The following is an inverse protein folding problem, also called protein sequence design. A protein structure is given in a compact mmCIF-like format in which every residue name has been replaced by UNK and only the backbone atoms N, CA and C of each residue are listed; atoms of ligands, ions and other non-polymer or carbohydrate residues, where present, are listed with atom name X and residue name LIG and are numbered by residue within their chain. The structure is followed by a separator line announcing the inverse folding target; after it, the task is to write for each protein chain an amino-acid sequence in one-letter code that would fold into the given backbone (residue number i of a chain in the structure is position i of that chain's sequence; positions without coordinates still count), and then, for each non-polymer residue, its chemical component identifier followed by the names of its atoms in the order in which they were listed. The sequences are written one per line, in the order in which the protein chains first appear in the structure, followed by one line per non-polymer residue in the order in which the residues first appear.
data_IF_134920232346
#
_entry.id   IF_134920232346
#
_cell.length_a   1.000
_cell.length_b   1.000
_cell.length_c   1.000
_cell.angle_alpha   90.00
_cell.angle_beta   90.00
_cell.angle_gamma   90.00
#
_symmetry.space_group_name_H-M   'P 1'
#
loop_
_entity.id
_entity.type
_entity.pdbx_description
1 polymer ?
#
# COMPACT_ATOMS: atom_id res chain seq x y z
N UNK A 1 20.82 32.97 -7.51
CA UNK A 1 19.50 33.14 -7.81
C UNK A 1 18.77 33.26 -7.16
N UNK A 2 17.24 33.77 -7.58
CA UNK A 2 16.43 33.79 -6.46
C UNK A 2 14.80 32.58 -6.09
N UNK A 3 14.58 32.51 -5.17
CA UNK A 3 13.05 31.49 -5.06
C UNK A 3 11.76 32.78 -6.00
N UNK A 4 10.90 32.23 -6.38
CA UNK A 4 10.24 32.62 -7.08
C UNK A 4 8.97 31.91 -6.96
N UNK A 5 7.61 32.74 -6.78
CA UNK A 5 6.58 32.26 -6.32
C UNK A 5 6.11 32.04 -7.28
N UNK A 6 5.26 30.69 -7.92
CA UNK A 6 5.03 30.51 -9.55
C UNK A 6 3.45 29.58 -9.27
N UNK A 7 2.49 30.03 -9.78
CA UNK A 7 1.49 29.42 -9.55
C UNK A 7 1.53 27.81 -10.77
N UNK A 8 0.96 26.74 -9.73
CA UNK A 8 0.85 25.18 -10.72
C UNK A 8 0.19 25.47 -11.48
N UNK A 9 1.06 24.89 -12.95
CA UNK A 9 0.25 24.86 -14.22
C UNK A 9 0.65 23.45 -14.61
N UNK A 10 -0.42 22.53 -15.16
CA UNK A 10 -0.36 21.34 -15.62
C UNK A 10 1.11 21.41 -17.05
N UNK A 11 2.22 20.74 -16.75
CA UNK A 11 3.39 20.39 -17.79
C UNK A 11 3.17 20.36 -19.40
N UNK A 12 3.54 21.26 -19.91
CA UNK A 12 3.17 21.67 -21.45
C UNK A 12 3.67 20.20 -22.49
N UNK A 13 5.17 19.65 -21.36
CA UNK A 13 5.17 18.55 -22.32
C UNK A 13 4.48 17.47 -21.84
N UNK A 14 3.62 17.54 -21.27
CA UNK A 14 2.67 16.50 -20.50
C UNK A 14 1.19 16.57 -21.56
N UNK A 15 1.08 17.66 -21.68
CA UNK A 15 -0.05 18.36 -22.67
C UNK A 15 0.23 17.69 -24.15
N UNK A 16 1.40 17.68 -24.12
CA UNK A 16 1.99 17.26 -25.84
C UNK A 16 1.90 15.88 -25.97
N UNK A 17 2.28 15.16 -24.95
CA UNK A 17 2.07 14.06 -25.08
C UNK A 17 0.69 13.14 -24.93
N UNK A 18 -0.28 14.25 -23.81
CA UNK A 18 -1.34 13.90 -24.04
C UNK A 18 -2.17 13.92 -25.70
N UNK A 19 -1.99 15.28 -26.05
CA UNK A 19 -2.94 15.50 -27.64
C UNK A 19 -1.71 14.53 -28.27
N UNK A 20 -0.95 14.33 -28.73
CA UNK A 20 -0.53 12.87 -29.25
C UNK A 20 -0.57 11.96 -29.48
N UNK A 21 -1.15 11.61 -28.16
CA UNK A 21 -1.73 9.84 -27.64
C UNK A 21 -3.39 10.31 -27.88
N UNK A 22 -3.69 11.10 -28.18
CA UNK A 22 -5.21 11.25 -27.94
C UNK A 22 -5.47 11.09 -29.82
N UNK A 23 -4.66 11.95 -30.22
CA UNK A 23 -5.06 11.90 -31.99
C UNK A 23 -5.64 10.45 -32.32
N UNK A 24 -4.58 9.66 -31.32
CA UNK A 24 -5.31 7.91 -32.12
C UNK A 24 -6.49 7.32 -31.23
N UNK A 25 -6.31 7.84 -29.91
CA UNK A 25 -7.28 7.41 -29.17
C UNK A 25 -8.53 7.46 -29.26
N UNK A 26 -8.69 8.90 -29.29
CA UNK A 26 -10.40 9.19 -30.28
C UNK A 26 -10.73 8.73 -31.36
N UNK A 27 -9.76 7.60 -31.77
CA UNK A 27 -10.46 6.91 -33.25
C UNK A 27 -11.02 5.21 -32.37
N UNK A 28 -10.35 5.20 -31.64
CA UNK A 28 -10.96 3.83 -30.94
C UNK A 28 -12.39 3.61 -30.85
N UNK A 29 -13.36 4.43 -30.27
CA UNK A 29 -14.73 4.30 -29.89
C UNK A 29 -15.81 3.96 -31.30
N UNK A 30 -15.10 4.91 -32.34
CA UNK A 30 -15.56 4.45 -33.79
C UNK A 30 -15.35 3.07 -34.87
N UNK A 31 -14.51 3.34 -34.73
CA UNK A 31 -13.33 1.95 -35.32
C UNK A 31 -14.04 0.06 -34.21
N UNK A 32 -14.16 0.21 -33.12
CA UNK A 32 -14.33 -0.44 -32.20
C UNK A 32 -16.06 -0.92 -32.10
N UNK A 33 -16.79 0.27 -32.47
CA UNK A 33 -18.66 0.26 -32.43
C UNK A 33 -18.60 -1.04 -33.97
N UNK A 34 -17.56 0.06 -35.28
CA UNK A 34 -17.64 -1.01 -36.02
C UNK A 34 -17.15 -2.52 -35.99
N UNK A 35 -16.15 -2.83 -35.22
CA UNK A 35 -15.60 -3.96 -35.09
C UNK A 35 -16.85 -4.77 -34.36
N UNK A 36 -17.08 -4.37 -33.17
CA UNK A 36 -18.39 -5.45 -33.04
C UNK A 36 -19.88 -5.24 -33.27
N UNK A 37 -20.24 -4.30 -34.40
CA UNK A 37 -21.08 -4.70 -35.39
C UNK A 37 -21.36 -5.72 -36.30
N UNK A 38 -19.80 -5.74 -36.79
CA UNK A 38 -19.45 -7.41 -37.30
C UNK A 38 -19.24 -8.64 -36.74
N UNK A 39 -19.30 -8.88 -35.65
CA UNK A 39 -19.33 -9.66 -34.72
C UNK A 39 -20.80 -9.67 -34.67
N UNK A 40 -21.32 -9.04 -33.87
CA UNK A 40 -22.60 -9.40 -34.07
C UNK A 40 -23.67 -9.83 -35.04
N UNK A 41 -22.89 -9.67 -36.26
CA UNK A 41 -23.63 -10.29 -37.48
C UNK A 41 -22.93 -11.72 -37.71
N UNK A 42 -22.38 -12.11 -37.22
CA UNK A 42 -21.85 -13.44 -36.92
C UNK A 42 -22.17 -14.42 -35.35
N UNK A 43 -23.21 -13.35 -34.45
CA UNK A 43 -23.46 -13.92 -33.37
C UNK A 43 -24.36 -15.24 -33.41
N UNK A 44 -25.22 -14.85 -34.47
CA UNK A 44 -26.17 -16.34 -34.44
C UNK A 44 -25.57 -17.82 -34.91
N UNK A 45 -24.44 -17.38 -35.84
CA UNK A 45 -23.44 -18.39 -36.64
C UNK A 45 -22.40 -19.08 -35.31
N UNK A 46 -22.22 -18.81 -34.08
CA UNK A 46 -21.46 -18.57 -33.49
C UNK A 46 -22.18 -19.71 -32.33
N UNK A 47 -22.73 -20.87 -32.41
CA UNK A 47 -23.12 -21.51 -31.26
C UNK A 47 -22.09 -22.62 -30.69
N UNK A 48 -21.75 -22.14 -28.89
CA UNK A 48 -20.97 -22.71 -28.08
C UNK A 48 -21.68 -23.05 -27.53
N UNK A 49 -21.30 -24.95 -27.11
CA UNK A 49 -21.87 -25.98 -26.40
C UNK A 49 -21.06 -25.53 -24.47
N UNK A 50 -21.84 -24.70 -23.80
CA UNK A 50 -21.38 -24.34 -22.89
C UNK A 50 -20.27 -25.83 -21.91
N UNK A 51 -19.84 -25.51 -21.47
CA UNK A 51 -18.96 -27.10 -20.25
C UNK A 51 -19.77 -27.10 -19.25
N UNK A 52 -19.83 -28.90 -19.76
CA UNK A 52 -20.99 -29.45 -18.60
C UNK A 52 -20.88 -29.26 -17.27
N UNK A 53 -19.60 -28.66 -16.60
CA UNK A 53 -19.33 -27.78 -15.41
C UNK A 53 -19.62 -26.52 -15.06
N UNK A 54 -20.56 -25.82 -15.76
CA UNK A 54 -20.42 -24.00 -15.77
C UNK A 54 -21.26 -23.77 -14.93
N UNK A 55 -22.67 -24.39 -15.02
CA UNK A 55 -23.68 -24.89 -13.90
C UNK A 55 -23.43 -24.58 -12.50
N UNK A 56 -22.44 -25.72 -12.50
CA UNK A 56 -21.98 -26.24 -11.11
C UNK A 56 -21.16 -24.79 -10.83
N UNK A 57 -20.20 -24.54 -11.51
CA UNK A 57 -19.79 -23.22 -11.26
C UNK A 57 -20.39 -21.74 -10.96
N UNK A 58 -21.30 -21.73 -11.60
CA UNK A 58 -22.17 -20.76 -11.24
C UNK A 58 -23.02 -20.76 -10.28
N UNK A 59 -22.92 -21.90 -9.63
CA UNK A 59 -23.75 -21.75 -8.34
C UNK A 59 -22.47 -21.58 -7.02
N UNK A 60 -21.44 -21.47 -7.50
CA UNK A 60 -20.03 -21.29 -6.30
C UNK A 60 -19.85 -19.90 -6.03
N UNK A 61 -20.27 -18.98 -7.81
CA UNK A 61 -20.30 -17.84 -7.90
C UNK A 61 -19.30 -16.78 -6.20
N UNK A 62 -20.51 -16.99 -5.15
CA UNK A 62 -20.33 -16.19 -3.52
C UNK A 62 -19.00 -16.30 -3.07
N UNK A 63 -18.26 -17.66 -3.78
CA UNK A 63 -17.29 -18.00 -2.91
C UNK A 63 -15.66 -16.90 -2.86
N UNK A 64 -15.65 -16.01 -3.88
CA UNK A 64 -14.61 -14.77 -3.90
C UNK A 64 -15.25 -13.92 -2.58
N UNK A 65 -16.17 -13.78 -2.54
CA UNK A 65 -16.90 -12.91 -1.34
C UNK A 65 -16.44 -13.19 -0.20
N UNK A 66 -16.80 -14.84 -0.19
CA UNK A 66 -16.35 -15.62 1.78
C UNK A 66 -14.82 -15.19 1.60
N UNK A 67 -14.27 -15.35 0.38
CA UNK A 67 -12.51 -15.59 0.48
C UNK A 67 -12.18 -14.08 0.96
N UNK A 68 -12.78 -12.80 0.22
CA UNK A 68 -12.46 -11.84 0.79
C UNK A 68 -12.91 -10.84 2.38
N UNK A 69 -13.81 -11.82 2.82
CA UNK A 69 -14.74 -11.37 3.75
C UNK A 69 -13.18 -12.02 4.84
N UNK A 70 -12.60 -12.83 4.62
CA UNK A 70 -11.26 -13.48 5.71
C UNK A 70 -10.20 -12.02 5.65
N UNK A 71 -10.52 -11.17 4.48
CA UNK A 71 -9.25 -10.35 4.40
C UNK A 71 -9.96 -8.95 5.80
N UNK A 72 -9.26 -9.27 6.60
CA UNK A 72 -9.48 -8.04 7.72
C UNK A 72 -8.73 -7.07 7.65
N UNK A 73 -9.02 -6.10 7.74
CA UNK A 73 -7.45 -4.83 8.35
C UNK A 73 -8.19 -4.44 9.88
N UNK A 74 -6.98 -4.38 10.82
CA UNK A 74 -7.18 -4.04 11.87
C UNK A 74 -5.76 -3.51 12.55
N UNK A 75 -5.39 -3.19 13.86
CA UNK A 75 -4.74 -3.02 14.49
C UNK A 75 -3.92 -4.26 15.40
N UNK A 76 -2.49 -3.97 15.56
CA UNK A 76 -2.07 -5.47 16.00
C UNK A 76 -0.79 -4.44 16.83
N UNK A 77 -1.11 -4.66 18.23
CA UNK A 77 -0.60 -4.54 19.35
C UNK A 77 0.79 -5.54 19.75
N UNK A 78 1.87 -5.47 19.93
CA UNK A 78 3.05 -6.42 20.88
C UNK A 78 3.67 -6.12 21.90
N UNK A 79 3.22 -6.71 23.05
CA UNK A 79 4.39 -6.17 23.73
C UNK A 79 6.10 -7.03 23.95
N UNK A 80 6.64 -6.47 24.42
CA UNK A 80 8.46 -7.70 24.25
C UNK A 80 9.16 -6.89 25.80
N UNK A 81 9.76 -8.01 25.93
CA UNK A 81 10.82 -7.53 27.16
C UNK A 81 11.45 -6.67 27.14
N UNK A 82 12.14 -6.37 25.56
CA UNK A 82 13.19 -5.48 25.32
C UNK A 82 12.34 -4.00 25.02
N UNK A 83 11.17 -3.47 25.48
CA UNK A 83 10.53 -2.38 24.85
C UNK A 83 10.15 -1.73 26.51
N UNK A 84 11.43 -0.55 26.26
CA UNK A 84 11.34 0.41 27.60
C UNK A 84 9.67 0.62 28.25
N UNK A 85 10.24 0.23 30.08
CA UNK A 85 9.25 0.49 30.60
C UNK A 85 8.30 -1.01 30.72
N UNK A 86 8.13 -1.77 30.33
CA UNK A 86 7.51 -2.76 29.86
C UNK A 86 8.26 -4.33 30.39
N UNK A 87 9.64 -4.29 30.03
CA UNK A 87 10.37 -5.65 30.69
C UNK A 87 10.91 -5.12 31.52
N UNK A 88 11.41 -5.97 32.67
CA UNK A 88 11.59 -5.95 34.12
C UNK A 88 13.60 -6.34 33.38
N UNK A 89 14.45 -5.44 33.67
CA UNK A 89 15.71 -5.43 33.75
C UNK A 89 16.77 -5.67 34.68
N UNK A 90 17.05 -6.68 34.80
CA UNK A 90 18.03 -7.67 36.45
C UNK A 90 19.52 -7.44 35.37
N UNK A 91 20.33 -6.82 35.58
CA UNK A 91 22.18 -6.80 35.03
C UNK A 91 21.25 -6.68 33.27
N UNK A 92 22.15 -7.66 32.96
CA UNK A 92 22.02 -7.71 31.38
C UNK A 92 20.96 -8.39 30.81
N UNK A 93 20.11 -9.07 31.67
CA UNK A 93 18.96 -9.65 31.04
C UNK A 93 17.60 -8.93 31.70
N UNK A 94 16.57 -9.13 30.26
CA UNK A 94 15.62 -8.33 30.04
C UNK A 94 14.72 -9.48 29.94
N UNK A 95 13.55 -9.37 31.12
CA UNK A 95 12.23 -10.28 31.21
C UNK A 95 11.01 -9.79 31.05
N UNK A 96 9.59 -11.12 30.80
CA UNK A 96 8.75 -10.57 30.93
C UNK A 96 7.69 -11.34 30.90
N UNK A 97 7.49 -11.57 32.36
CA UNK A 97 6.44 -12.90 32.86
C UNK A 97 5.08 -12.28 31.85
N UNK A 98 4.39 -13.67 31.60
CA UNK A 98 3.28 -13.65 30.63
C UNK A 98 2.05 -13.36 31.63
N UNK A 99 1.92 -12.76 33.03
CA UNK A 99 0.81 -12.29 33.52
C UNK A 99 1.05 -10.49 33.51
N UNK A 100 1.96 -10.33 33.33
CA UNK A 100 2.79 -8.33 32.86
C UNK A 100 2.43 -8.31 31.42
N UNK A 101 2.96 -8.95 31.02
CA UNK A 101 2.45 -8.56 29.95
C UNK A 101 1.11 -8.58 29.46
N UNK A 102 0.21 -9.46 29.92
CA UNK A 102 -1.14 -9.00 30.00
C UNK A 102 -1.61 -7.92 30.59
N UNK A 103 -0.88 -7.75 31.50
CA UNK A 103 -1.40 -6.11 32.25
C UNK A 103 -0.78 -5.02 31.67
N UNK A 104 0.00 -5.55 30.70
CA UNK A 104 0.70 -4.36 30.00
C UNK A 104 -0.58 -3.84 28.94
N UNK A 105 -0.54 -5.40 28.20
CA UNK A 105 -1.71 -4.85 26.96
C UNK A 105 -3.16 -4.11 27.34
N UNK A 106 -3.60 -4.82 28.56
CA UNK A 106 -4.55 -4.17 29.14
C UNK A 106 -4.87 -3.23 29.43
N UNK A 107 -3.63 -2.27 29.72
CA UNK A 107 -3.14 -1.03 30.41
C UNK A 107 -3.42 -0.22 29.23
N UNK A 108 -2.92 -0.47 27.99
CA UNK A 108 -2.85 -0.23 26.30
C UNK A 108 -4.05 0.01 25.60
N UNK A 109 -5.17 -1.02 26.18
CA UNK A 109 -6.55 -0.62 25.79
C UNK A 109 -7.06 0.76 26.50
N UNK A 110 -6.43 1.22 27.62
CA UNK A 110 -7.60 2.08 28.28
C UNK A 110 -6.69 3.22 28.25
N UNK A 111 -5.68 3.34 27.40
CA UNK A 111 -4.75 4.77 26.88
C UNK A 111 -5.28 5.56 26.13
N UNK A 112 -6.42 6.56 26.47
CA UNK A 112 -7.23 7.72 26.10
C UNK A 112 -6.31 8.90 25.38
N UNK A 113 -4.72 8.68 25.85
CA UNK A 113 -3.94 9.47 24.81
C UNK A 113 -2.99 8.95 24.15
N UNK A 114 -3.40 8.12 23.64
CA UNK A 114 -3.06 7.29 21.97
C UNK A 114 -3.88 7.64 21.08
N UNK A 115 -3.47 8.29 20.00
CA UNK A 115 -4.42 8.81 19.22
C UNK A 115 -5.01 7.93 18.36
N UNK A 116 -3.96 6.25 17.88
CA UNK A 116 -4.25 5.63 17.64
C UNK A 116 -5.26 4.33 18.67
N UNK A 117 -5.76 4.43 19.72
CA UNK A 117 -6.94 4.08 20.17
C UNK A 117 -7.72 3.08 19.67
N UNK A 118 -8.11 1.98 19.42
CA UNK A 118 -9.15 1.03 18.92
C UNK A 118 -10.49 2.03 19.47
N UNK A 119 -11.56 2.47 19.00
CA UNK A 119 -13.04 2.52 19.50
C UNK A 119 -14.15 1.58 18.46
N UNK A 120 -15.00 1.64 19.41
CA UNK A 120 -16.43 1.01 18.59
C UNK A 120 -16.41 -0.50 19.09
N UNK A 121 -17.05 -1.55 18.74
CA UNK A 121 -17.70 -2.73 19.00
C UNK A 121 -16.39 -3.51 17.90
N UNK A 122 -15.51 -4.11 18.78
CA UNK A 122 -13.82 -4.71 18.63
C UNK A 122 -13.88 -6.38 18.88
N UNK A 123 -13.45 -6.87 17.87
CA UNK A 123 -13.19 -8.76 17.39
C UNK A 123 -11.75 -8.64 18.37
N UNK A 124 -11.07 -9.28 19.06
CA UNK A 124 -9.82 -9.37 19.49
C UNK A 124 -8.96 -10.53 19.45
N UNK A 125 -7.81 -10.76 19.30
CA UNK A 125 -7.40 -12.30 19.74
C UNK A 125 -6.04 -11.91 20.07
N UNK A 126 -5.46 -12.51 21.46
CA UNK A 126 -4.22 -12.48 21.83
C UNK A 126 -3.28 -13.73 21.86
N UNK A 127 -2.52 -13.84 21.61
CA UNK A 127 -1.32 -14.52 21.38
C UNK A 127 -0.38 -14.12 22.36
N UNK A 128 0.58 -15.42 23.31
CA UNK A 128 1.61 -15.46 24.27
C UNK A 128 2.59 -16.39 24.02
N UNK A 129 3.97 -16.17 23.41
CA UNK A 129 4.86 -16.95 23.22
C UNK A 129 5.80 -17.07 24.41
N UNK A 130 5.93 -17.73 25.38
CA UNK A 130 6.57 -18.10 26.93
C UNK A 130 7.76 -18.77 26.74
N UNK A 131 8.33 -18.72 27.35
CA UNK A 131 9.80 -19.93 27.03
C UNK A 131 10.53 -19.87 29.05
N UNK A 132 10.86 -20.74 29.73
CA UNK A 132 11.66 -20.86 30.71
C UNK A 132 13.03 -20.21 30.81
N UNK A 133 13.88 -20.06 29.81
CA UNK A 133 14.89 -19.53 29.54
C UNK A 133 15.04 -18.78 27.69
N UNK A 134 15.74 -18.24 28.19
CA UNK A 134 15.82 -17.03 26.96
C UNK A 134 16.09 -17.91 25.38
N UNK A 135 16.69 -18.89 25.40
CA UNK A 135 16.98 -19.89 24.17
C UNK A 135 16.00 -20.55 24.12
N UNK A 136 14.92 -21.45 25.49
CA UNK A 136 13.65 -21.64 25.42
C UNK A 136 12.57 -21.05 24.10
N UNK A 137 12.52 -19.65 24.67
CA UNK A 137 11.39 -18.42 24.25
C UNK A 137 12.18 -18.55 22.73
N UNK A 138 13.61 -18.81 22.27
CA UNK A 138 14.18 -17.62 21.17
C UNK A 138 13.85 -19.17 20.35
N UNK A 139 13.36 -20.72 20.99
CA UNK A 139 13.21 -21.85 19.59
C UNK A 139 12.01 -21.66 19.13
N UNK A 140 11.24 -21.36 20.35
CA UNK A 140 9.60 -21.21 20.39
C UNK A 140 9.14 -19.85 19.36
N UNK A 141 10.14 -19.01 18.87
CA UNK A 141 9.34 -17.68 18.56
C UNK A 141 10.28 -17.79 17.12
N UNK A 142 11.27 -18.99 16.90
CA UNK A 142 11.92 -19.43 15.47
C UNK A 142 10.73 -20.07 14.71
N UNK A 143 10.21 -20.75 15.09
CA UNK A 143 9.01 -21.12 14.72
C UNK A 143 7.75 -20.79 14.00
N UNK A 144 7.49 -20.15 15.49
CA UNK A 144 6.42 -18.94 14.89
C UNK A 144 6.59 -17.58 14.15
N UNK A 145 7.65 -17.07 14.17
CA UNK A 145 7.78 -16.37 13.40
C UNK A 145 7.77 -16.76 11.86
N UNK A 146 8.59 -17.86 11.60
CA UNK A 146 8.34 -18.05 10.10
C UNK A 146 6.93 -17.89 9.61
N UNK A 147 5.97 -18.25 10.37
CA UNK A 147 4.57 -17.82 10.24
C UNK A 147 3.48 -16.63 10.42
N UNK A 148 4.03 -16.03 11.19
CA UNK A 148 3.88 -15.39 11.96
C UNK A 148 5.10 -13.83 11.98
N UNK A 149 5.10 -13.40 10.92
CA UNK A 149 6.25 -12.01 11.26
C UNK A 149 6.16 -11.11 11.44
N UNK A 150 5.28 -11.32 12.67
CA UNK A 150 5.30 -9.33 13.76
C UNK A 150 6.46 -9.33 13.78
N UNK A 151 6.60 -7.64 13.46
CA UNK A 151 8.19 -7.17 13.05
C UNK A 151 8.43 -7.31 14.83
N UNK A 152 8.16 -6.54 15.61
CA UNK A 152 8.67 -7.02 17.18
C UNK A 152 8.88 -8.33 17.48
N UNK A 153 8.20 -9.39 17.48
CA UNK A 153 8.45 -10.74 17.68
C UNK A 153 10.08 -10.89 16.76
N UNK A 154 9.78 -10.98 15.50
CA UNK A 154 11.08 -11.34 14.62
C UNK A 154 12.22 -10.35 14.84
N UNK A 155 11.67 -8.76 15.64
CA UNK A 155 13.03 -8.27 16.52
C UNK A 155 13.72 -9.00 18.19
N UNK A 156 12.63 -9.43 18.41
CA UNK A 156 12.42 -9.87 19.78
C UNK A 156 13.91 -11.19 19.73
N UNK A 157 13.72 -12.37 18.78
CA UNK A 157 13.89 -13.33 18.42
C UNK A 157 15.61 -13.22 17.61
N UNK A 158 16.05 -12.10 16.45
CA UNK A 158 17.21 -11.30 16.36
C UNK A 158 17.88 -10.93 17.56
N UNK A 159 17.36 -10.13 18.68
CA UNK A 159 18.18 -9.74 20.05
C UNK A 159 18.59 -11.18 20.85
N UNK A 160 17.33 -11.94 20.51
CA UNK A 160 18.03 -13.41 21.21
C UNK A 160 18.88 -14.41 21.00
N UNK A 161 19.08 -14.03 19.21
CA UNK A 161 20.07 -15.29 18.66
C UNK A 161 21.55 -14.34 18.12
N UNK A 162 21.39 -12.84 18.48
CA UNK A 162 22.87 -12.36 18.31
C UNK A 162 23.91 -12.31 19.52
N UNK A 163 25.02 -12.89 18.98
CA UNK A 163 25.85 -12.20 20.04
C UNK A 163 26.50 -11.14 20.16
N UNK A 164 25.37 -10.53 21.03
CA UNK A 164 26.11 -9.06 21.05
C UNK A 164 26.39 -8.34 22.68
N UNK A 165 28.03 -8.74 22.66
CA UNK A 165 28.64 -8.55 23.65
C UNK A 165 29.26 -6.95 23.95
N UNK A 166 28.60 -5.96 22.77
CA UNK A 166 29.21 -4.73 22.94
C UNK A 166 28.44 -3.83 22.26
N UNK A 167 27.51 -3.42 22.41
CA UNK A 167 26.79 -1.92 21.61
C UNK A 167 25.76 -1.73 22.85
N UNK A 168 25.91 -0.17 23.14
CA UNK A 168 24.79 0.78 24.20
C UNK A 168 23.64 1.21 23.09
N UNK A 169 22.82 0.80 24.31
CA UNK A 169 21.41 1.19 23.71
C UNK A 169 20.94 2.90 23.87
N UNK A 170 20.36 2.98 22.51
CA UNK A 170 19.96 4.59 22.55
C UNK A 170 18.94 4.83 23.19
N UNK A 171 18.23 5.66 24.38
CA UNK A 171 16.96 6.19 24.78
C UNK A 171 15.85 5.90 23.90
N UNK A 172 15.28 5.74 23.82
CA UNK A 172 13.71 5.58 22.75
C UNK A 172 12.23 5.91 23.50
N UNK A 173 11.52 6.87 22.97
CA UNK A 173 10.49 7.29 23.17
C UNK A 173 9.49 5.87 23.83
N UNK A 174 8.37 6.37 24.69
CA UNK A 174 7.54 5.21 24.98
C UNK A 174 7.05 4.26 23.69
N UNK A 175 7.14 2.97 24.45
CA UNK A 175 6.71 1.98 23.68
C UNK A 175 5.90 0.66 24.90
N UNK A 176 4.88 -0.15 23.46
CA UNK A 176 4.36 0.21 22.63
C UNK A 176 3.64 1.50 22.57
N UNK A 177 3.30 1.64 20.98
CA UNK A 177 2.18 2.43 20.09
C UNK A 177 1.05 1.65 19.03
N UNK A 178 0.16 2.12 19.35
CA UNK A 178 -0.84 1.51 18.56
C UNK A 178 -0.28 1.73 17.07
N UNK A 179 -0.42 0.84 15.96
CA UNK A 179 -0.09 1.41 14.56
C UNK A 179 -1.30 1.61 13.91
N UNK A 180 -1.22 2.52 13.32
CA UNK A 180 -2.39 2.57 11.65
C UNK A 180 -2.99 1.16 11.38
N UNK A 181 -3.88 1.41 10.90
CA UNK A 181 -4.44 0.18 10.28
C UNK A 181 -4.00 -0.47 8.95
N UNK A 182 -3.86 -2.19 9.57
CA UNK A 182 -3.01 -2.52 8.64
C UNK A 182 -3.77 -3.24 7.85
N UNK A 183 -2.97 -4.24 6.88
CA UNK A 183 -3.92 -5.51 6.08
C UNK A 183 -3.69 -6.42 7.20
N UNK A 184 -4.20 -7.39 7.79
CA UNK A 184 -3.75 -8.45 8.69
C UNK A 184 -3.36 -9.92 8.07
N UNK A 185 -2.63 -9.69 6.96
CA UNK A 185 -2.19 -10.74 6.08
C UNK A 185 -1.23 -11.70 6.24
N UNK A 186 -0.95 -12.03 7.11
CA UNK A 186 0.40 -12.92 7.46
C UNK A 186 0.31 -14.22 6.88
N UNK A 187 1.17 -14.93 7.00
CA UNK A 187 1.10 -16.71 6.73
C UNK A 187 0.86 -17.18 7.89
N UNK A 188 -0.37 -18.23 7.72
CA UNK A 188 -0.70 -18.59 6.14
C UNK A 188 -1.37 -18.50 5.76
N UNK A 189 -2.53 -17.12 6.40
CA UNK A 189 -3.71 -16.33 5.21
C UNK A 189 -2.94 -16.04 3.75
N UNK A 190 -1.91 -15.37 3.75
CA UNK A 190 -1.45 -14.82 2.25
C UNK A 190 -1.59 -16.19 1.68
N UNK A 191 -0.54 -16.91 1.51
CA UNK A 191 -0.65 -18.06 0.41
C UNK A 191 -1.72 -18.52 0.22
N UNK A 192 -2.44 -18.81 1.64
CA UNK A 192 -3.45 -19.51 1.11
C UNK A 192 -4.73 -18.70 0.75
N UNK A 193 -4.50 -17.90 0.73
CA UNK A 193 -5.62 -16.93 -0.08
C UNK A 193 -5.38 -16.75 -1.61
N UNK A 194 -4.19 -17.03 -1.52
CA UNK A 194 -3.55 -17.23 -3.06
C UNK A 194 -3.38 -17.98 -3.78
N UNK A 195 -3.57 -19.75 -3.24
CA UNK A 195 -3.92 -21.15 -3.54
C UNK A 195 -5.67 -21.26 -3.83
N UNK A 196 -6.15 -20.69 -3.00
CA UNK A 196 -7.53 -20.36 -3.06
C UNK A 196 -8.17 -19.51 -4.03
N UNK A 197 -7.46 -18.15 -4.28
CA UNK A 197 -7.90 -17.82 -5.18
C UNK A 197 -7.81 -18.14 -7.00
N UNK A 198 -6.57 -18.82 -6.79
CA UNK A 198 -6.63 -19.66 -8.07
C UNK A 198 -7.53 -20.78 -8.82
N UNK A 199 -7.80 -21.58 -7.32
CA UNK A 199 -8.96 -22.24 -7.83
C UNK A 199 -10.21 -21.85 -7.76
N UNK A 200 -10.52 -20.37 -7.15
CA UNK A 200 -11.43 -20.03 -7.50
C UNK A 200 -11.96 -18.53 -9.02
N UNK A 201 -10.61 -18.58 -9.19
CA UNK A 201 -10.89 -18.15 -10.93
C UNK A 201 -10.81 -19.30 -11.89
N UNK A 202 -10.49 -20.67 -11.63
CA UNK A 202 -11.18 -21.75 -12.62
C UNK A 202 -12.41 -22.15 -12.41
N UNK A 203 -12.90 -21.68 -11.56
CA UNK A 203 -14.71 -21.57 -11.20
C UNK A 203 -15.21 -20.80 -12.02
N UNK A 204 -14.58 -19.53 -11.55
CA UNK A 204 -15.29 -17.70 -12.26
C UNK A 204 -14.76 -17.78 -14.23
N UNK A 205 -13.48 -18.58 -14.16
CA UNK A 205 -13.75 -19.02 -15.53
C UNK A 205 -14.74 -19.83 -16.31
N UNK A 206 -15.25 -21.23 -15.63
CA UNK A 206 -16.32 -21.52 -15.98
C UNK A 206 -17.53 -21.54 -16.31
N UNK A 207 -17.70 -20.58 -15.03
CA UNK A 207 -19.30 -19.89 -14.89
C UNK A 207 -19.28 -18.54 -15.94
N UNK A 208 -18.35 -18.05 -16.71
CA UNK A 208 -18.06 -17.05 -18.06
C UNK A 208 -18.21 -18.24 -19.17
N UNK A 209 -18.79 -19.42 -18.90
CA UNK A 209 -19.06 -19.54 -20.32
C UNK A 209 -20.62 -19.75 -20.70
N UNK A 210 -21.13 -18.71 -19.47
CA UNK A 210 -22.30 -18.69 -19.71
C UNK A 210 -22.79 -17.52 -21.03
N UNK A 211 -21.30 -17.07 -20.97
CA UNK A 211 -20.94 -15.24 -21.99
C UNK A 211 -20.05 -16.04 -23.47
N UNK A 212 -21.31 -15.92 -24.45
CA UNK A 212 -20.61 -16.31 -26.20
C UNK A 212 -19.33 -15.38 -26.12
N UNK A 213 -17.78 -15.43 -26.74
CA UNK A 213 -16.90 -15.07 -26.85
C UNK A 213 -17.09 -13.59 -27.34
N UNK A 214 -18.21 -13.50 -28.39
CA UNK A 214 -18.62 -12.85 -28.97
C UNK A 214 -19.23 -11.61 -28.19
N UNK A 215 -20.06 -12.03 -26.88
CA UNK A 215 -20.32 -11.22 -25.62
C UNK A 215 -19.47 -10.59 -24.64
N UNK A 216 -18.43 -11.37 -24.56
CA UNK A 216 -16.90 -11.39 -23.77
C UNK A 216 -16.23 -10.16 -24.42
N UNK A 217 -16.19 -10.02 -25.79
CA UNK A 217 -15.48 -9.30 -26.58
C UNK A 217 -16.40 -7.68 -27.17
N UNK A 218 -17.64 -7.98 -26.76
CA UNK A 218 -18.66 -6.70 -26.43
C UNK A 218 -18.44 -6.13 -25.35
N UNK A 219 -18.22 -6.66 -23.70
CA UNK A 219 -18.04 -6.66 -22.77
C UNK A 219 -16.91 -5.44 -22.06
N UNK A 220 -15.52 -6.55 -23.02
CA UNK A 220 -14.10 -5.99 -23.07
C UNK A 220 -14.23 -4.71 -23.71
N UNK A 221 -15.18 -4.42 -24.77
CA UNK A 221 -15.11 -3.32 -25.55
C UNK A 221 -15.78 -1.99 -24.47
N UNK A 222 -17.01 -2.51 -24.04
CA UNK A 222 -17.66 -1.46 -23.27
C UNK A 222 -17.13 -1.22 -22.01
N UNK A 223 -15.89 -1.83 -21.82
CA UNK A 223 -15.07 -1.59 -20.43
C UNK A 223 -13.58 -0.75 -21.08
N UNK A 224 -13.14 -1.45 -21.75
CA UNK A 224 -12.31 -0.34 -22.70
C UNK A 224 -12.80 0.98 -23.30
N UNK A 225 -13.86 1.14 -23.26
CA UNK A 225 -14.69 2.69 -23.80
C UNK A 225 -14.65 3.04 -22.01
N UNK A 226 -15.04 2.91 -21.61
CA UNK A 226 -15.51 3.73 -19.70
C UNK A 226 -14.00 3.87 -19.40
N UNK A 227 -13.16 3.22 -19.64
CA UNK A 227 -11.86 2.78 -18.98
C UNK A 227 -11.07 4.70 -19.46
N UNK A 228 -10.97 4.32 -21.09
CA UNK A 228 -10.75 5.83 -21.82
C UNK A 228 -11.43 6.45 -21.08
N UNK A 229 -12.60 6.69 -20.79
CA UNK A 229 -13.53 8.00 -20.79
C UNK A 229 -12.91 8.70 -19.32
N UNK A 230 -12.79 7.55 -18.24
CA UNK A 230 -12.27 7.64 -16.87
C UNK A 230 -10.80 8.30 -17.21
N UNK A 231 -10.42 7.82 -17.70
CA UNK A 231 -8.25 8.23 -18.33
C UNK A 231 -8.57 9.27 -17.88
N UNK A 232 -9.69 10.61 -19.37
CA UNK A 232 -9.82 11.21 -20.15
C UNK A 232 -10.14 12.48 -18.74
N UNK A 233 -11.19 11.87 -18.01
CA UNK A 233 -11.49 12.18 -16.61
C UNK A 233 -10.48 12.80 -16.22
N UNK A 234 -9.29 12.32 -15.56
CA UNK A 234 -8.52 11.88 -14.97
C UNK A 234 -7.65 12.82 -15.29
N UNK A 235 -6.91 12.59 -16.56
CA UNK A 235 -6.42 13.95 -16.84
C UNK A 235 -6.84 15.23 -16.82
N UNK A 236 -8.10 15.43 -17.10
CA UNK A 236 -8.78 16.62 -17.33
C UNK A 236 -8.61 17.34 -16.07
N UNK A 237 -9.01 16.17 -14.86
CA UNK A 237 -8.85 17.17 -13.34
C UNK A 237 -7.64 17.51 -13.00
N UNK A 238 -6.54 16.33 -12.85
CA UNK A 238 -5.08 16.95 -13.86
C UNK A 238 -4.70 18.48 -14.44
N UNK A 239 -4.99 18.44 -15.04
CA UNK A 239 -5.47 19.64 -15.97
C UNK A 239 -6.05 21.23 -14.95
N UNK A 240 -6.59 20.88 -14.10
CA UNK A 240 -7.52 21.79 -13.44
C UNK A 240 -6.57 22.12 -11.98
N UNK A 241 -5.05 22.23 -11.59
CA UNK A 241 -3.78 22.13 -10.83
C UNK A 241 -4.36 23.31 -10.47
N UNK A 242 -4.23 24.25 -9.60
CA UNK A 242 -4.51 25.54 -8.36
C UNK A 242 -4.06 25.51 -7.46
N UNK A 243 -3.32 26.97 -7.42
CA UNK A 243 -2.22 27.07 -5.89
C UNK A 243 -0.92 27.88 -6.16
N UNK A 244 -0.19 27.85 -5.35
CA UNK A 244 1.32 28.54 -5.35
C UNK A 244 2.25 27.95 -4.44
N UNK A 245 3.03 28.46 -4.93
CA UNK A 245 4.77 27.44 -4.71
C UNK A 245 5.60 28.18 -4.73
N UNK A 246 6.48 28.34 -3.53
CA UNK A 246 7.26 29.10 -3.89
C UNK A 246 8.97 28.17 -4.40
N UNK A 247 9.15 27.98 -5.81
CA UNK A 247 10.33 27.03 -6.08
C UNK A 247 12.05 27.99 -6.54
N UNK A 248 12.40 27.20 -6.07
CA UNK A 248 14.05 27.34 -6.77
C UNK A 248 14.61 26.01 -7.96
N UNK A 249 15.20 26.69 -8.69
CA UNK A 249 16.04 25.45 -9.48
C UNK A 249 17.32 26.11 -9.74
N UNK A 250 18.27 24.90 -9.83
CA UNK A 250 19.60 25.25 -10.19
C UNK A 250 20.00 23.68 -10.56
N UNK A 251 21.17 23.99 -11.60
CA UNK A 251 22.36 22.63 -11.89
C UNK A 251 23.40 23.29 -11.50
N UNK A 252 23.99 21.40 -11.51
CA UNK A 252 25.61 21.25 -10.92
C UNK A 252 25.51 20.10 -10.33
N UNK A 253 26.76 19.75 -9.99
CA UNK A 253 27.05 18.69 -8.90
C UNK A 253 26.61 19.03 -7.27
N UNK A 254 26.68 17.85 -6.59
CA UNK A 254 26.35 18.12 -5.35
C UNK A 254 26.60 19.38 -4.24
N UNK A 255 28.14 19.67 -4.57
CA UNK A 255 28.45 20.62 -4.29
C UNK A 255 28.30 22.23 -4.88
N UNK A 256 27.91 22.34 -5.77
CA UNK A 256 27.44 23.34 -6.74
C UNK A 256 25.98 23.21 -6.40
N UNK A 257 25.27 22.44 -5.96
CA UNK A 257 23.64 23.09 -5.64
C UNK A 257 23.44 22.91 -4.37
N UNK A 258 24.72 22.88 -3.16
CA UNK A 258 24.49 23.06 -1.63
C UNK A 258 24.85 24.82 -1.69
N UNK A 259 25.94 24.64 -2.42
CA UNK A 259 26.10 26.29 -2.37
C UNK A 259 25.21 27.39 -3.08
N UNK A 260 24.72 26.84 -4.26
CA UNK A 260 23.97 27.86 -4.80
C UNK A 260 22.53 28.19 -3.89
N UNK A 261 22.28 27.12 -3.16
CA UNK A 261 20.88 26.72 -2.34
C UNK A 261 21.27 27.61 -1.31
N UNK A 262 22.44 27.63 -0.72
CA UNK A 262 22.89 28.45 0.62
C UNK A 262 23.15 29.49 0.43
N UNK A 263 23.24 30.27 -1.09
CA UNK A 263 23.35 31.43 -1.23
C UNK A 263 22.63 32.27 -1.87
N UNK A 264 20.91 31.10 -2.04
CA UNK A 264 19.96 31.43 -2.15
C UNK A 264 19.35 32.32 -1.54
N UNK A 265 17.89 33.32 -2.19
CA UNK A 265 17.31 34.37 -1.06
C UNK A 265 15.90 33.29 -0.66
N UNK A 266 15.36 32.75 0.38
CA UNK A 266 14.26 32.53 0.23
C UNK A 266 13.12 33.23 0.75
N UNK A 267 12.07 33.48 0.80
CA UNK A 267 11.16 34.25 1.31
C UNK A 267 11.27 34.78 2.74
N UNK A 268 10.82 35.90 2.83
CA UNK A 268 11.00 36.61 4.47
C UNK A 268 10.34 35.87 5.59
N UNK A 269 10.63 35.85 6.44
CA UNK A 269 10.29 35.60 7.89
C UNK A 269 8.65 36.01 8.50
N UNK A 270 7.93 36.17 7.53
CA UNK A 270 6.64 36.29 7.60
C UNK A 270 5.72 34.97 7.63
N UNK A 271 6.07 34.05 7.02
CA UNK A 271 5.85 32.46 7.02
C UNK A 271 6.22 32.19 7.94
N UNK A 272 5.66 31.50 9.44
CA UNK A 272 5.88 30.92 10.65
C UNK A 272 6.41 29.21 10.51
N UNK A 273 6.06 28.70 9.00
CA UNK A 273 5.39 26.91 9.46
C UNK A 273 5.69 26.86 7.96
N UNK A 274 6.77 26.51 7.68
CA UNK A 274 7.56 25.97 6.26
C UNK A 274 7.82 24.59 6.21
N UNK A 275 7.37 23.92 5.42
CA UNK A 275 7.58 22.30 4.73
C UNK A 275 8.49 22.43 3.37
N UNK A 276 9.53 22.52 3.12
CA UNK A 276 10.23 21.48 1.98
C UNK A 276 10.42 20.09 1.15
N UNK A 277 10.86 20.41 0.14
CA UNK A 277 11.33 19.01 -0.16
C UNK A 277 11.99 19.83 -1.26
N UNK A 278 13.55 18.66 -1.53
CA UNK A 278 14.24 18.90 -2.88
C UNK A 278 13.86 17.86 -3.56
N UNK A 279 14.14 17.80 -4.57
CA UNK A 279 14.42 16.86 -5.57
C UNK A 279 15.96 16.78 -6.57
N UNK A 280 16.45 15.85 -6.63
CA UNK A 280 17.77 15.52 -7.61
C UNK A 280 17.90 14.36 -8.09
N UNK A 281 17.89 14.64 -9.53
CA UNK A 281 17.84 13.60 -10.85
C UNK A 281 19.16 13.73 -11.02
N UNK A 282 19.99 12.48 -12.05
CA UNK A 282 21.17 12.95 -13.13
C UNK A 282 20.84 13.31 -13.94
N UNK A 283 18.71 12.95 -14.40
CA UNK A 283 18.27 12.92 -16.01
C UNK A 283 17.10 15.00 -15.26
N UNK A 284 17.17 15.83 -16.66
CA UNK A 284 16.48 16.86 -16.60
C UNK A 284 14.87 16.46 -15.81
N UNK A 285 14.62 17.39 -14.93
CA UNK A 285 13.35 17.46 -13.96
C UNK A 285 12.07 17.91 -14.57
N UNK A 286 12.03 17.43 -16.17
CA UNK A 286 11.45 18.73 -16.83
C UNK A 286 9.50 18.83 -17.02
N UNK A 287 9.37 17.81 -16.26
CA UNK A 287 7.73 17.87 -15.99
C UNK A 287 7.58 18.92 -14.37
N UNK A 288 8.41 18.62 -13.28
CA UNK A 288 8.50 19.46 -12.17
C UNK A 288 8.50 20.58 -12.25
N UNK A 289 10.00 21.20 -13.34
CA UNK A 289 10.50 22.44 -13.86
C UNK A 289 9.22 23.62 -14.62
N UNK A 290 8.24 22.49 -15.50
CA UNK A 290 7.39 22.90 -16.05
C UNK A 290 6.04 23.29 -15.23
N UNK A 291 5.78 22.29 -14.26
CA UNK A 291 4.76 22.28 -13.17
C UNK A 291 4.89 23.72 -12.64
N UNK A 292 6.01 24.75 -12.54
CA UNK A 292 6.24 25.58 -11.78
C UNK A 292 6.82 26.06 -12.63
N UNK A 293 6.38 26.92 -13.58
CA UNK A 293 7.56 27.98 -14.30
C UNK A 293 7.74 29.28 -13.71
#
# INVERSE_FOLDING_TARGET
MSWSQGALHWPASAASLQANAQSVLAQIPATQTSATGRLQTLAARAQYRRHPLSDAATALAGLRAELDQLLVTGRCLTVTPYQHGVGQQQGQQFSLAAPNAVATLAAKLQDGADPLLPSGQLHALAWLVTGNSAEDLAKQLAVLCALLPLPEWCATLRRLTANNDTMSQPTAAKVPRWRADEPLTWAPLRPARMALGVELAQLESLAQDSQTPIAKLQALATRRAAHLDALTETLAQLGQLSGTLWHWQGQGDVASLATQLGQSTPPDHSQSMTVAALLISPSPLTFWQELTP
#
